data_IF_429431380970
#
_entry.id   IF_429431380970
#
_cell.length_a   1.000
_cell.length_b   1.000
_cell.length_c   1.000
_cell.angle_alpha   90.00
_cell.angle_beta   90.00
_cell.angle_gamma   90.00
#
_symmetry.space_group_name_H-M   'P 1'
#
loop_
_entity.id
_entity.type
_entity.pdbx_description
1 polymer ?
#
# COMPACT_ATOMS: atom_id res chain seq x y z
N UNK A 1 -13.03 -13.70 -27.50
CA UNK A 1 -11.85 -13.40 -26.43
C UNK A 1 -12.51 -12.17 -25.89
N UNK A 2 -12.15 -12.50 -24.06
CA UNK A 2 -12.68 -11.17 -23.55
C UNK A 2 -11.63 -10.37 -23.50
N UNK A 3 -12.13 -9.18 -23.12
CA UNK A 3 -11.12 -7.93 -22.83
C UNK A 3 -11.31 -7.49 -21.47
N UNK A 4 -10.02 -7.56 -21.05
CA UNK A 4 -9.75 -7.14 -19.31
C UNK A 4 -11.09 -5.63 -18.66
N UNK A 5 -11.53 -5.33 -19.95
CA UNK A 5 -12.85 -4.05 -19.50
C UNK A 5 -14.13 -4.84 -19.65
N UNK A 6 -14.50 -5.97 -19.91
CA UNK A 6 -15.54 -6.95 -20.18
C UNK A 6 -15.28 -7.99 -18.54
N UNK A 7 -14.32 -8.14 -18.29
CA UNK A 7 -14.08 -8.79 -17.21
C UNK A 7 -14.42 -7.75 -16.18
N UNK A 8 -13.43 -6.59 -15.86
CA UNK A 8 -13.72 -5.99 -15.04
C UNK A 8 -14.93 -4.82 -14.58
N UNK A 9 -15.99 -5.14 -15.52
CA UNK A 9 -17.36 -4.82 -15.46
C UNK A 9 -18.01 -6.25 -14.12
N UNK A 10 -17.45 -7.30 -14.25
CA UNK A 10 -18.12 -8.27 -13.57
C UNK A 10 -17.55 -7.85 -12.24
N UNK A 11 -18.36 -8.35 -11.28
CA UNK A 11 -18.18 -8.16 -9.58
C UNK A 11 -17.24 -9.54 -9.35
N UNK A 12 -16.77 -10.84 -10.00
CA UNK A 12 -16.43 -11.78 -9.26
C UNK A 12 -14.70 -11.93 -10.22
N UNK A 13 -13.55 -11.52 -9.32
CA UNK A 13 -12.22 -12.00 -9.42
C UNK A 13 -11.74 -12.21 -8.11
N UNK A 14 -10.39 -12.14 -8.78
CA UNK A 14 -9.67 -13.12 -7.61
C UNK A 14 -8.65 -12.01 -6.61
N UNK A 15 -8.55 -10.80 -7.10
CA UNK A 15 -8.05 -9.79 -6.30
C UNK A 15 -8.10 -9.47 -4.81
N UNK A 16 -9.17 -10.07 -4.41
CA UNK A 16 -9.17 -10.24 -2.50
C UNK A 16 -8.20 -11.43 -2.54
N UNK A 17 -8.17 -12.29 -3.02
CA UNK A 17 -7.36 -13.33 -2.67
C UNK A 17 -5.74 -13.02 -3.30
N UNK A 18 -5.54 -12.53 -4.13
CA UNK A 18 -3.87 -12.15 -4.99
C UNK A 18 -3.75 -10.69 -3.43
N UNK A 19 -4.41 -10.25 -3.07
CA UNK A 19 -4.05 -9.31 -1.96
C UNK A 19 -4.14 -10.03 -0.37
N UNK A 20 -4.64 -10.59 -0.36
CA UNK A 20 -3.97 -11.97 0.84
C UNK A 20 -3.14 -12.52 0.66
N UNK A 21 -2.63 -13.50 -0.25
CA UNK A 21 -1.49 -13.64 -0.74
C UNK A 21 -0.22 -12.83 -0.16
N UNK A 22 -0.49 -11.30 -1.32
CA UNK A 22 0.27 -9.88 -0.60
C UNK A 22 0.66 -9.97 0.89
N UNK A 23 -0.35 -10.41 1.34
CA UNK A 23 0.12 -9.67 2.86
C UNK A 23 0.56 -11.13 3.40
N UNK A 24 0.46 -12.05 3.18
CA UNK A 24 0.64 -13.07 3.57
C UNK A 24 2.67 -13.16 3.48
N UNK A 25 2.93 -13.05 2.27
CA UNK A 25 4.40 -12.94 1.64
C UNK A 25 4.81 -11.92 2.55
N UNK A 26 4.26 -10.91 2.66
CA UNK A 26 4.74 -9.90 3.28
C UNK A 26 5.55 -10.29 4.83
N UNK A 27 4.65 -11.15 5.27
CA UNK A 27 4.76 -11.31 6.72
C UNK A 27 5.68 -12.75 7.19
N UNK A 28 5.88 -13.81 5.84
CA UNK A 28 6.64 -14.23 5.59
C UNK A 28 8.35 -13.60 5.32
N UNK A 29 8.53 -12.52 4.46
CA UNK A 29 9.17 -11.46 4.67
C UNK A 29 10.16 -10.94 5.98
N UNK A 30 9.12 -10.49 6.33
CA UNK A 30 9.38 -9.85 7.41
C UNK A 30 9.95 -10.72 8.95
N UNK A 31 9.66 -12.30 8.79
CA UNK A 31 10.18 -13.30 9.97
C UNK A 31 11.45 -13.07 9.80
N UNK A 32 12.19 -12.42 8.65
CA UNK A 32 13.80 -13.25 8.26
C UNK A 32 14.10 -11.96 9.13
N UNK A 33 14.47 -10.90 9.19
CA UNK A 33 14.73 -9.92 9.71
C UNK A 33 14.19 -9.55 11.43
N UNK A 34 13.06 -9.83 11.08
CA UNK A 34 12.67 -10.19 12.70
C UNK A 34 13.21 -11.34 13.22
N UNK A 35 13.07 -12.55 12.82
CA UNK A 35 13.81 -13.11 13.94
C UNK A 35 15.26 -13.36 14.20
N UNK A 36 16.31 -12.74 12.90
CA UNK A 36 17.65 -13.26 12.42
C UNK A 36 18.46 -12.02 12.62
N UNK A 37 18.04 -10.50 12.46
CA UNK A 37 18.33 -9.49 12.83
C UNK A 37 18.47 -8.94 11.50
N UNK A 38 18.87 -7.50 11.23
CA UNK A 38 18.75 -6.43 9.93
C UNK A 38 19.48 -7.46 8.46
N UNK A 39 20.34 -7.84 8.92
CA UNK A 39 21.29 -8.33 7.63
C UNK A 39 20.83 -9.49 7.39
N UNK A 40 19.64 -10.23 7.83
CA UNK A 40 19.10 -11.30 7.51
C UNK A 40 18.27 -11.59 6.02
N UNK A 41 18.85 -12.55 4.95
CA UNK A 41 18.09 -12.46 3.96
C UNK A 41 17.05 -12.90 3.25
N UNK A 42 16.26 -11.88 3.17
CA UNK A 42 14.92 -12.48 2.51
C UNK A 42 14.67 -13.42 1.64
N UNK A 43 13.48 -13.96 1.72
CA UNK A 43 13.45 -14.60 0.73
C UNK A 43 13.11 -14.02 -0.59
N UNK A 44 13.76 -14.71 -1.87
CA UNK A 44 13.87 -14.58 -3.69
C UNK A 44 15.17 -13.58 -3.42
N UNK A 45 15.34 -12.52 -2.49
CA UNK A 45 16.78 -11.69 -2.70
C UNK A 45 17.87 -12.44 -3.36
N UNK A 46 18.22 -13.30 -3.08
CA UNK A 46 19.44 -13.88 -3.61
C UNK A 46 19.41 -13.36 -5.30
N UNK A 47 18.34 -14.30 -5.07
CA UNK A 47 18.22 -15.11 -6.82
C UNK A 47 17.77 -14.10 -7.82
N UNK A 48 16.78 -13.58 -7.06
CA UNK A 48 15.74 -12.20 -7.67
C UNK A 48 16.44 -10.71 -7.89
N UNK A 49 17.45 -10.98 -6.96
CA UNK A 49 17.39 -8.96 -6.31
C UNK A 49 16.30 -8.11 -6.18
N UNK A 50 15.47 -8.66 -5.50
CA UNK A 50 13.96 -8.53 -5.20
C UNK A 50 13.53 -9.62 -3.79
N UNK A 51 13.51 -9.26 -3.00
CA UNK A 51 12.61 -9.61 -1.35
C UNK A 51 11.52 -10.29 -1.98
N UNK A 52 10.96 -11.13 -1.21
CA UNK A 52 9.08 -11.45 -1.25
C UNK A 52 8.37 -10.52 -0.65
N UNK A 53 9.08 -10.00 -0.10
CA UNK A 53 8.28 -8.30 0.18
C UNK A 53 8.10 -7.43 -0.26
N UNK A 54 9.20 -7.36 -1.61
CA UNK A 54 9.06 -5.94 -2.54
C UNK A 54 8.01 -6.58 -3.81
N UNK A 55 8.14 -8.26 -3.79
CA UNK A 55 7.06 -8.69 -4.54
C UNK A 55 5.84 -8.50 -4.27
N UNK A 56 5.55 -8.48 -3.24
CA UNK A 56 4.28 -8.61 -2.63
C UNK A 56 3.76 -7.07 -2.51
N UNK A 57 4.79 -5.63 -2.37
CA UNK A 57 4.83 -4.58 -2.73
C UNK A 57 3.99 -4.20 -3.53
N UNK A 58 4.85 -4.33 -4.54
CA UNK A 58 4.71 -4.51 -6.05
C UNK A 58 2.92 -5.03 -6.34
N UNK A 59 2.90 -5.77 -6.17
CA UNK A 59 1.03 -6.36 -5.92
C UNK A 59 0.31 -5.72 -5.41
N UNK A 60 0.36 -5.27 -4.66
CA UNK A 60 -0.38 -4.48 -4.21
C UNK A 60 -0.87 -2.88 -4.28
N UNK A 61 0.58 -2.46 -5.27
CA UNK A 61 0.52 -1.12 -5.78
C UNK A 61 0.18 -1.20 -7.30
N UNK A 62 0.21 -2.28 -8.13
CA UNK A 62 -0.44 -2.35 -9.22
C UNK A 62 -1.63 -2.71 -8.99
N UNK A 63 -2.22 -3.35 -8.43
CA UNK A 63 -3.93 -3.60 -7.76
C UNK A 63 -4.31 -2.45 -7.22
N UNK A 64 -3.94 -1.69 -6.79
CA UNK A 64 -4.37 -0.53 -6.11
C UNK A 64 -4.40 0.48 -7.39
N UNK A 65 -3.07 0.58 -8.30
CA UNK A 65 -3.34 1.77 -9.62
C UNK A 65 -4.58 1.47 -10.22
N UNK A 66 -4.81 -0.24 -10.19
CA UNK A 66 -6.21 -0.01 -11.33
C UNK A 66 -7.64 0.08 -10.32
N UNK A 67 -7.44 -0.46 -9.22
CA UNK A 67 -8.74 0.06 -8.27
C UNK A 67 -9.30 1.42 -8.17
N UNK A 68 -8.13 2.25 -7.47
CA UNK A 68 -8.03 3.44 -7.30
C UNK A 68 -9.06 4.24 -8.85
N UNK A 69 -8.08 3.70 -9.87
CA UNK A 69 -8.55 4.08 -11.03
C UNK A 69 -10.32 3.85 -11.10
N UNK A 70 -10.53 3.14 -11.01
CA UNK A 70 -11.78 2.32 -10.73
C UNK A 70 -12.84 3.12 -10.03
N UNK A 71 -12.31 3.47 -8.55
CA UNK A 71 -12.74 3.81 -7.61
C UNK A 71 -13.19 5.57 -8.00
N UNK A 72 -12.21 5.98 -8.66
CA UNK A 72 -12.20 7.73 -8.83
C UNK A 72 -13.37 7.73 -9.91
N UNK A 73 -13.24 6.72 -11.10
CA UNK A 73 -14.39 6.96 -11.87
C UNK A 73 -15.90 6.71 -11.75
N UNK A 74 -15.74 6.21 -10.91
CA UNK A 74 -17.37 5.77 -9.99
C UNK A 74 -17.16 6.68 -9.17
N UNK A 75 -16.55 7.66 -8.29
CA UNK A 75 -17.24 8.09 -7.41
C UNK A 75 -17.88 9.30 -8.03
N UNK A 76 -19.46 10.18 -7.19
CA UNK A 76 -19.63 11.20 -7.65
C UNK A 76 -19.21 12.49 -7.12
N UNK A 77 -18.40 12.80 -6.43
CA UNK A 77 -17.09 13.87 -6.42
C UNK A 77 -15.85 13.41 -6.15
N UNK A 78 -14.88 14.33 -5.65
CA UNK A 78 -13.17 14.57 -5.47
C UNK A 78 -13.78 14.07 -3.89
N UNK A 79 -14.99 14.69 -3.10
CA UNK A 79 -14.99 14.21 -1.79
C UNK A 79 -15.54 12.79 -1.55
N UNK A 80 -16.25 12.77 -2.19
CA UNK A 80 -16.96 11.26 -1.93
C UNK A 80 -15.61 10.33 -2.08
N UNK A 81 -14.67 10.49 -3.49
CA UNK A 81 -13.40 9.56 -3.62
C UNK A 81 -12.74 9.51 -2.31
N UNK A 82 -12.32 10.75 -1.58
CA UNK A 82 -10.90 11.16 -0.52
C UNK A 82 -11.94 10.34 0.62
N UNK A 83 -12.98 10.83 0.44
CA UNK A 83 -13.63 9.56 1.72
C UNK A 83 -13.54 8.47 2.17
N UNK A 84 -13.59 8.14 0.89
CA UNK A 84 -13.88 6.13 0.54
C UNK A 84 -12.61 5.70 0.76
N UNK A 85 -11.21 6.60 0.52
CA UNK A 85 -10.05 5.91 0.85
C UNK A 85 -9.31 6.63 1.96
N UNK A 86 -10.22 7.56 2.98
CA UNK A 86 -10.00 8.01 4.48
C UNK A 86 -10.43 6.81 5.01
N UNK A 87 -11.69 6.26 4.88
CA UNK A 87 -12.20 5.26 5.33
C UNK A 87 -12.08 4.14 5.46
N UNK A 88 -10.94 4.20 4.50
CA UNK A 88 -9.92 2.41 3.80
C UNK A 88 -8.63 2.36 4.98
N UNK A 89 -8.23 3.22 5.20
CA UNK A 89 -6.33 3.60 6.06
C UNK A 89 -7.24 3.68 7.23
N UNK A 90 -7.93 4.80 7.61
CA UNK A 90 -7.90 5.35 8.64
C UNK A 90 -8.24 4.56 10.07
N UNK A 91 -9.03 4.42 9.53
CA UNK A 91 -9.74 3.27 11.15
C UNK A 91 -8.82 2.62 11.68
N UNK A 92 -8.56 1.53 11.00
CA UNK A 92 -7.56 0.22 11.15
C UNK A 92 -6.23 1.05 11.69
N UNK A 93 -5.57 2.00 10.86
CA UNK A 93 -4.52 2.44 11.24
C UNK A 93 -3.99 3.16 12.30
N UNK A 94 -5.35 4.04 13.15
CA UNK A 94 -5.53 4.62 14.48
C UNK A 94 -5.71 3.58 15.43
N UNK A 95 -6.56 1.99 15.23
CA UNK A 95 -6.56 0.85 16.30
C UNK A 95 -5.33 0.59 16.41
N UNK A 96 -4.59 0.02 15.34
CA UNK A 96 -2.80 -0.15 15.27
C UNK A 96 -2.00 0.31 16.31
N UNK A 97 -2.36 1.80 16.06
CA UNK A 97 -1.57 2.89 16.66
C UNK A 97 -1.93 2.86 18.72
N UNK A 98 -3.61 2.87 18.45
CA UNK A 98 -3.50 2.68 19.85
C UNK A 98 -3.69 1.59 20.51
N UNK A 99 -3.42 0.49 19.77
CA UNK A 99 -2.71 -0.77 20.40
C UNK A 99 -1.55 -0.84 20.53
N UNK A 100 -0.65 -0.45 19.76
CA UNK A 100 0.74 -0.38 20.06
C UNK A 100 1.36 1.08 21.00
N UNK A 101 0.46 2.33 21.69
CA UNK A 101 1.09 2.72 22.42
C UNK A 101 0.59 2.50 23.72
N UNK A 102 -0.91 1.66 23.61
CA UNK A 102 -1.68 1.84 25.37
C UNK A 102 -1.58 0.09 25.73
N UNK A 103 -1.79 -0.69 24.84
CA UNK A 103 -1.36 -2.18 25.14
C UNK A 103 0.00 -2.47 24.88
N UNK A 104 0.64 -2.67 23.44
CA UNK A 104 2.01 -3.46 23.46
C UNK A 104 2.58 -2.74 24.11
N UNK A 105 3.06 -1.51 24.18
CA UNK A 105 4.35 -0.49 24.65
C UNK A 105 4.47 -0.96 26.01
N UNK A 106 3.00 -0.43 26.69
CA UNK A 106 3.19 -0.30 28.57
C UNK A 106 3.61 -1.99 28.85
N UNK A 107 3.50 -3.14 27.92
CA UNK A 107 3.51 -4.85 28.28
C UNK A 107 4.70 -4.86 27.77
N UNK A 108 5.48 -4.08 26.96
CA UNK A 108 6.71 -4.28 26.45
C UNK A 108 8.41 -3.83 26.89
N UNK A 109 7.78 -2.65 27.28
CA UNK A 109 8.78 -1.64 27.39
C UNK A 109 9.51 -1.62 29.14
N UNK A 110 10.84 -1.98 28.66
CA UNK A 110 12.04 -1.74 29.75
C UNK A 110 11.66 -0.28 30.94
N UNK A 111 10.69 0.43 30.75
CA UNK A 111 10.56 1.49 31.73
C UNK A 111 9.21 1.23 32.99
N UNK A 112 9.16 2.14 33.60
CA UNK A 112 7.86 1.65 34.74
C UNK A 112 6.95 2.55 33.60
N UNK A 113 6.11 2.44 34.11
CA UNK A 113 4.96 2.80 33.62
C UNK A 113 4.38 4.31 33.41
N UNK A 114 5.21 5.23 34.77
CA UNK A 114 5.18 5.86 34.82
C UNK A 114 5.93 7.16 33.67
N UNK A 115 7.65 6.56 33.39
CA UNK A 115 8.32 7.16 32.57
C UNK A 115 7.65 6.66 31.27
N UNK A 116 7.37 5.88 30.89
CA UNK A 116 6.69 5.36 29.54
C UNK A 116 5.72 6.81 29.21
N UNK A 117 4.76 7.13 30.27
CA UNK A 117 3.42 7.45 29.63
C UNK A 117 3.67 8.98 29.68
N UNK A 118 5.00 9.27 30.69
CA UNK A 118 5.37 10.49 30.83
C UNK A 118 6.08 11.07 29.24
N UNK A 119 6.68 9.98 28.67
CA UNK A 119 7.62 10.43 27.61
C UNK A 119 6.75 11.31 26.50
N UNK A 120 7.10 12.08 25.91
CA UNK A 120 6.43 13.12 24.74
C UNK A 120 6.88 11.78 23.23
N UNK A 121 8.02 11.07 23.35
CA UNK A 121 7.91 10.36 22.06
C UNK A 121 6.74 8.74 22.14
N UNK A 122 6.25 8.72 23.27
CA UNK A 122 5.41 7.59 23.50
C UNK A 122 3.97 8.05 22.71
N UNK A 123 3.65 9.42 22.56
CA UNK A 123 2.38 9.77 21.91
C UNK A 123 2.79 10.03 20.64
N UNK A 124 3.95 10.92 20.51
CA UNK A 124 4.72 11.05 19.31
C UNK A 124 4.68 9.95 18.39
N UNK A 125 5.07 8.45 18.47
CA UNK A 125 4.53 7.60 17.93
C UNK A 125 3.06 7.58 17.28
N UNK A 126 2.14 8.10 17.89
CA UNK A 126 0.73 7.88 17.12
C UNK A 126 0.51 9.13 16.35
N UNK A 127 0.88 10.45 16.75
CA UNK A 127 0.88 11.22 16.44
C UNK A 127 1.48 11.50 14.93
N UNK A 128 2.77 11.17 14.90
CA UNK A 128 3.64 11.09 13.32
C UNK A 128 3.19 9.97 12.70
N UNK A 129 2.79 9.12 13.31
CA UNK A 129 2.37 7.78 12.45
C UNK A 129 1.06 7.95 11.79
N UNK A 130 0.12 8.73 12.25
CA UNK A 130 -0.91 9.14 11.93
C UNK A 130 -1.01 10.21 10.84
N UNK A 131 0.03 11.23 10.71
CA UNK A 131 0.04 12.06 9.33
C UNK A 131 0.60 11.29 8.20
N UNK A 132 1.37 10.22 8.52
CA UNK A 132 2.05 9.10 7.28
C UNK A 132 2.98 9.98 6.18
N UNK A 133 3.27 11.48 6.87
CA UNK A 133 4.76 12.18 6.29
C UNK A 133 5.81 11.66 7.17
N UNK A 134 5.96 11.35 8.43
CA UNK A 134 7.09 11.54 9.45
C UNK A 134 7.07 10.15 9.88
N UNK A 135 7.45 8.74 9.42
CA UNK A 135 7.01 7.70 10.72
C UNK A 135 7.77 7.66 11.42
N UNK A 136 7.61 7.18 12.66
CA UNK A 136 8.64 6.80 13.57
C UNK A 136 8.45 5.48 13.80
N UNK A 137 9.40 4.39 13.92
CA UNK A 137 9.40 2.77 13.87
C UNK A 137 9.13 2.45 15.62
N UNK A 138 9.77 2.94 16.92
CA UNK A 138 10.48 3.06 18.39
C UNK A 138 9.41 3.37 18.96
N UNK A 139 8.54 2.87 19.85
CA UNK A 139 8.50 3.31 21.41
C UNK A 139 9.67 3.10 22.44
N UNK A 140 9.51 4.02 23.53
CA UNK A 140 10.72 4.01 24.72
C UNK A 140 10.42 2.91 25.23
N UNK A 141 12.17 2.21 25.26
CA UNK A 141 12.04 1.08 26.35
C UNK A 141 10.94 -0.19 25.54
N UNK A 142 10.64 -0.29 24.20
CA UNK A 142 10.41 -1.72 23.54
C UNK A 142 10.60 -2.14 22.43
N UNK A 143 10.92 -3.48 22.62
CA UNK A 143 11.25 -4.54 21.87
C UNK A 143 13.16 -4.15 21.74
N UNK A 144 13.69 -3.50 22.54
CA UNK A 144 15.14 -3.09 22.27
C UNK A 144 15.79 -4.22 22.71
N UNK A 145 15.54 -5.50 22.67
CA UNK A 145 16.63 -6.64 23.08
C UNK A 145 16.25 -7.53 21.98
N UNK A 146 15.25 -7.27 20.75
CA UNK A 146 14.87 -7.79 19.60
C UNK A 146 15.71 -7.89 18.61
N UNK A 147 16.39 -8.87 17.89
CA UNK A 147 16.61 -8.79 17.05
C UNK A 147 16.58 -7.43 15.66
N UNK A 148 15.23 -6.88 15.44
CA UNK A 148 15.31 -6.01 14.91
C UNK A 148 14.59 -4.97 15.75
N UNK A 149 14.54 -4.09 16.30
CA UNK A 149 14.07 -3.43 17.88
C UNK A 149 13.05 -2.75 16.64
N UNK A 150 11.79 -2.81 16.90
CA UNK A 150 10.76 -1.67 16.29
C UNK A 150 9.05 -2.29 16.44
N UNK A 151 8.70 -1.26 16.76
CA UNK A 151 6.87 -2.02 16.40
C UNK A 151 6.10 -1.98 15.76
N UNK A 152 6.35 -1.40 14.15
CA UNK A 152 5.98 -1.94 12.91
C UNK A 152 6.50 -0.90 11.80
N UNK A 153 7.14 -1.94 11.45
CA UNK A 153 8.18 -1.05 9.92
C UNK A 153 7.12 -1.24 8.90
N UNK A 154 5.65 -1.76 8.52
CA UNK A 154 4.70 -2.31 7.96
C UNK A 154 4.58 -0.90 7.32
N UNK A 155 4.42 0.04 8.56
CA UNK A 155 3.32 0.97 8.07
C UNK A 155 4.30 2.11 7.07
N UNK A 156 5.29 2.18 6.49
CA UNK A 156 5.70 3.27 5.64
C UNK A 156 5.69 3.09 4.52
N UNK A 157 4.78 2.32 3.88
CA UNK A 157 4.52 2.59 2.54
C UNK A 157 2.99 3.05 2.29
N UNK A 158 2.49 2.90 3.29
CA UNK A 158 0.65 4.11 3.68
C UNK A 158 1.70 5.36 3.26
N UNK A 159 2.34 5.65 3.32
CA UNK A 159 2.26 7.24 2.92
C UNK A 159 2.28 7.41 1.44
N UNK A 160 2.97 6.34 0.79
CA UNK A 160 3.24 6.30 -0.83
C UNK A 160 1.53 6.10 -1.40
N UNK A 161 1.32 5.25 -0.42
CA UNK A 161 -0.48 4.77 -1.32
C UNK A 161 -1.70 6.12 -0.73
N UNK A 162 -1.18 6.65 -0.16
CA UNK A 162 -1.95 8.27 0.38
C UNK A 162 -1.65 8.99 -1.01
N UNK A 163 -0.39 8.92 -1.29
CA UNK A 163 0.21 9.99 -2.13
C UNK A 163 -0.65 9.60 -3.35
N UNK A 164 -0.22 8.31 -3.82
CA UNK A 164 -1.06 7.93 -5.01
C UNK A 164 -2.57 7.80 -5.42
N UNK A 165 -3.18 8.04 -4.18
CA UNK A 165 -4.60 8.25 -3.93
C UNK A 165 -4.59 9.88 -3.99
N UNK A 166 -4.05 11.06 -3.99
CA UNK A 166 -4.05 11.71 -4.02
C UNK A 166 -3.65 12.56 -5.13
N UNK A 167 -2.59 11.95 -6.02
CA UNK A 167 -2.16 11.88 -7.51
C UNK A 167 -3.41 11.78 -8.46
N UNK A 168 -4.33 10.79 -7.98
CA UNK A 168 -5.33 10.45 -9.12
C UNK A 168 -6.68 11.02 -8.92
N UNK A 169 -6.72 11.82 -7.29
CA UNK A 169 -7.38 12.97 -7.28
C UNK A 169 -7.40 13.81 -8.27
N UNK A 170 -5.84 14.17 -7.96
CA UNK A 170 -5.75 15.58 -8.80
C UNK A 170 -5.67 15.19 -10.36
N UNK A 171 -5.27 13.97 -10.49
CA UNK A 171 -5.84 14.01 -12.31
C UNK A 171 -6.77 13.84 -12.75
N UNK A 172 -7.77 12.77 -11.55
CA UNK A 172 -9.67 12.76 -12.03
C UNK A 172 -9.99 14.01 -11.73
N UNK A 173 -9.83 15.21 -11.31
CA UNK A 173 -10.61 16.32 -11.30
C UNK A 173 -9.82 17.19 -12.93
N UNK A 174 -9.32 16.62 -13.47
CA UNK A 174 -8.58 17.37 -14.62
C UNK A 174 -8.50 16.39 -15.70
N UNK A 175 -8.87 16.96 -16.92
CA UNK A 175 -9.20 16.54 -18.26
C UNK A 175 -7.61 15.17 -18.97
N UNK A 176 -6.42 15.25 -17.94
CA UNK A 176 -5.65 14.56 -18.27
C UNK A 176 -6.37 12.64 -18.31
N UNK A 177 -6.85 12.87 -16.75
CA UNK A 177 -7.74 11.70 -16.72
C UNK A 177 -8.77 11.01 -17.89
N UNK A 178 -9.64 11.96 -17.84
CA UNK A 178 -10.57 11.33 -18.94
C UNK A 178 -10.53 11.24 -20.37
N UNK A 179 -9.42 11.89 -21.00
CA UNK A 179 -9.43 11.65 -22.34
C UNK A 179 -8.04 10.81 -22.70
N UNK A 180 -8.17 10.23 -23.49
CA UNK A 180 -7.01 9.11 -23.98
C UNK A 180 -6.09 9.53 -24.15
N UNK A 181 -5.96 10.62 -25.42
CA UNK A 181 -4.73 11.54 -25.95
C UNK A 181 -3.94 12.41 -24.92
N UNK A 182 -5.29 13.30 -23.84
CA UNK A 182 -3.90 13.47 -22.40
C UNK A 182 -3.41 12.63 -21.67
N UNK A 183 -3.95 11.55 -21.08
CA UNK A 183 -3.40 10.54 -19.86
C UNK A 183 -2.04 9.77 -20.82
N UNK A 184 -2.12 9.49 -22.56
CA UNK A 184 -0.84 9.08 -22.84
C UNK A 184 0.07 10.28 -22.71
N UNK A 185 -0.44 11.34 -23.25
CA UNK A 185 0.76 12.84 -22.60
C UNK A 185 1.13 12.35 -21.09
N UNK A 186 0.21 12.16 -20.22
CA UNK A 186 0.22 12.10 -18.76
C UNK A 186 1.64 11.12 -18.25
N UNK A 187 1.34 9.57 -19.29
CA UNK A 187 2.51 8.36 -19.43
C UNK A 187 3.52 9.30 -19.98
N UNK A 188 4.03 9.36 -20.86
CA UNK A 188 5.13 10.00 -21.46
C UNK A 188 6.12 10.82 -20.85
N UNK A 189 5.06 12.01 -20.29
CA UNK A 189 5.78 12.86 -19.11
C UNK A 189 6.37 11.71 -17.68
N UNK A 190 5.29 11.27 -17.48
CA UNK A 190 6.21 10.46 -16.47
C UNK A 190 7.15 9.52 -17.05
N UNK A 191 6.88 8.84 -18.02
CA UNK A 191 8.26 8.12 -18.41
C UNK A 191 9.28 8.54 -18.44
N UNK A 192 9.23 9.55 -19.15
CA UNK A 192 10.52 11.11 -19.13
C UNK A 192 11.40 11.53 -17.78
N UNK A 193 10.39 11.46 -16.91
CA UNK A 193 10.70 11.82 -15.55
C UNK A 193 11.18 10.64 -15.07
N UNK A 194 10.70 9.69 -14.84
CA UNK A 194 11.49 8.47 -14.36
C UNK A 194 12.60 7.93 -14.99
N UNK A 195 12.76 8.09 -16.17
CA UNK A 195 14.03 7.94 -16.96
C UNK A 195 14.94 8.49 -16.22
N UNK A 196 14.91 10.55 -16.57
CA UNK A 196 15.34 10.85 -15.87
C UNK A 196 16.24 10.67 -14.65
N UNK A 197 14.97 10.11 -13.73
CA UNK A 197 15.45 10.13 -12.09
C UNK A 197 16.33 8.88 -11.95
N UNK A 198 16.04 7.56 -12.93
CA UNK A 198 17.29 6.60 -12.74
C UNK A 198 18.16 7.21 -13.31
N UNK A 199 18.40 7.71 -14.59
CA UNK A 199 19.80 8.30 -14.66
C UNK A 199 20.61 8.78 -13.86
N UNK A 200 20.24 9.74 -12.61
CA UNK A 200 20.61 10.27 -11.67
C UNK A 200 20.92 9.85 -10.79
N UNK A 201 19.82 8.95 -10.19
CA UNK A 201 20.60 7.69 -9.42
C UNK A 201 21.46 6.70 -9.90
N UNK A 202 21.75 6.25 -11.14
CA UNK A 202 22.83 5.23 -11.82
C UNK A 202 24.18 6.11 -11.49
N UNK A 203 23.91 7.40 -11.96
CA UNK A 203 25.44 8.30 -12.09
C UNK A 203 25.87 8.48 -10.57
N UNK A 204 25.60 8.10 -9.44
CA UNK A 204 25.44 8.50 -8.25
C UNK A 204 25.59 9.93 -8.22
N UNK A 205 24.71 10.70 -9.03
CA UNK A 205 24.06 12.51 -8.18
C UNK A 205 22.79 12.45 -8.01
N UNK A 206 23.99 13.28 -6.61
CA UNK A 206 22.68 14.08 -5.54
C UNK A 206 21.92 13.23 -5.03
N UNK A 207 21.39 12.34 -4.71
CA UNK A 207 20.08 11.56 -4.34
C UNK A 207 20.39 10.28 -2.61
N UNK A 208 21.92 9.84 -2.34
CA UNK A 208 21.84 8.89 -1.56
C UNK A 208 21.10 9.32 -0.52
N UNK A 209 21.12 11.38 -0.18
CA UNK A 209 20.16 11.47 1.10
C UNK A 209 18.59 11.77 0.91
N UNK A 210 18.31 11.24 -0.46
CA UNK A 210 16.47 11.22 -0.38
C UNK A 210 16.28 10.13 -0.52
N UNK A 211 16.35 8.87 0.14
CA UNK A 211 15.67 7.70 0.34
C UNK A 211 14.23 7.75 -0.22
N UNK A 212 13.46 8.96 0.90
CA UNK A 212 12.05 8.79 0.07
C UNK A 212 11.57 8.95 -1.37
N UNK A 213 12.48 9.92 -2.18
CA UNK A 213 12.25 9.85 -3.01
C UNK A 213 12.59 8.60 -4.23
N UNK A 214 13.84 8.39 -3.73
CA UNK A 214 13.85 7.37 -4.69
C UNK A 214 12.20 5.95 -4.65
N UNK A 215 12.41 5.92 -3.45
CA UNK A 215 11.11 4.83 -2.89
C UNK A 215 9.76 5.39 -3.58
N UNK A 216 9.62 6.88 -3.52
CA UNK A 216 8.07 7.20 -4.36
C UNK A 216 8.15 6.48 -6.24
N UNK A 217 9.35 6.89 -6.29
CA UNK A 217 9.74 6.47 -7.75
C UNK A 217 9.88 5.26 -8.23
N UNK A 218 10.59 4.47 -7.60
CA UNK A 218 10.05 2.67 -7.14
C UNK A 218 8.89 2.60 -7.06
N UNK A 219 7.86 2.91 -6.17
CA UNK A 219 6.73 2.36 -5.57
C UNK A 219 6.07 3.02 -7.03
N UNK A 220 5.99 4.05 -7.20
CA UNK A 220 4.86 4.57 -8.67
C UNK A 220 4.75 3.90 -9.62
N UNK A 221 5.76 3.30 -10.37
CA UNK A 221 5.92 2.52 -11.62
C UNK A 221 5.02 1.16 -11.55
N UNK A 222 5.09 0.41 -10.26
CA UNK A 222 3.74 -0.61 -10.50
C UNK A 222 2.51 -0.10 -10.29
N UNK A 223 2.22 1.63 -9.27
CA UNK A 223 0.96 1.66 -9.06
C UNK A 223 0.31 2.50 -10.73
N UNK A 224 1.23 2.98 -11.47
CA UNK A 224 0.99 3.52 -12.52
C UNK A 224 0.78 2.83 -13.85
N UNK A 225 1.36 1.88 -13.67
CA UNK A 225 1.15 0.37 -14.84
C UNK A 225 -0.31 -0.02 -14.45
N UNK A 226 -0.78 -0.04 -12.95
CA UNK A 226 -2.29 -0.35 -12.33
C UNK A 226 -2.80 0.39 -13.04
N UNK A 227 -3.12 1.96 -13.10
CA UNK A 227 -3.58 2.76 -13.84
C UNK A 227 -3.76 2.91 -15.48
N UNK A 228 -2.68 2.08 -15.97
CA UNK A 228 -2.75 1.93 -17.35
C UNK A 228 -3.59 1.32 -17.86
N UNK A 229 -3.54 -0.24 -17.15
CA UNK A 229 -4.45 -1.17 -17.51
C UNK A 229 -5.30 -1.30 -17.07
N UNK A 230 -5.84 0.00 -15.87
CA UNK A 230 -7.57 0.29 -16.02
C UNK A 230 -7.59 0.97 -17.35
N UNK A 231 -7.05 2.15 -17.55
CA UNK A 231 -7.35 3.47 -18.41
C UNK A 231 -7.79 2.25 -20.08
N UNK A 232 -6.62 1.48 -20.37
CA UNK A 232 -6.68 0.68 -21.85
C UNK A 232 -7.16 -0.57 -21.45
N UNK A 233 -8.42 -0.64 -20.31
CA UNK A 233 -8.40 -2.18 -20.36
C UNK A 233 -9.63 -2.80 -21.69
N UNK A 234 -10.15 -2.05 -22.60
CA UNK A 234 -10.97 -2.38 -23.34
C UNK A 234 -9.83 -2.57 -25.05
N UNK A 235 -8.36 -2.41 -24.56
CA UNK A 235 -7.53 -2.36 -26.01
C UNK A 235 -6.72 -4.03 -25.39
N UNK A 236 -6.72 -4.38 -23.88
CA UNK A 236 -6.33 -5.61 -23.55
C UNK A 236 -6.58 -6.30 -23.23
N UNK A 237 -6.37 -7.68 -24.35
CA UNK A 237 -7.01 -9.02 -24.31
C UNK A 237 -6.39 -10.01 -23.07
N UNK A 238 -7.20 -10.82 -22.78
CA UNK A 238 -7.13 -11.49 -21.88
C UNK A 238 -6.60 -12.91 -22.39
N UNK A 239 -5.31 -13.32 -22.40
CA UNK A 239 -4.64 -13.90 -22.71
C UNK A 239 -3.09 -14.67 -21.72
N UNK A 240 -2.97 -15.64 -21.36
CA UNK A 240 -1.81 -16.11 -20.54
C UNK A 240 -0.95 -15.22 -22.04
N UNK A 241 -0.23 -15.82 -23.08
CA UNK A 241 0.57 -15.92 -24.03
C UNK A 241 1.36 -14.42 -24.00
N UNK A 242 0.48 -12.74 -23.28
CA UNK A 242 0.68 -11.87 -23.54
C UNK A 242 1.63 -11.53 -22.83
N UNK A 243 2.01 -12.49 -21.38
CA UNK A 243 2.81 -12.22 -20.95
C UNK A 243 4.57 -12.64 -21.84
N UNK A 244 4.52 -13.28 -22.13
CA UNK A 244 6.00 -13.09 -22.90
C UNK A 244 6.44 -12.56 -23.48
N UNK A 245 6.39 -11.06 -24.40
CA UNK A 245 7.59 -10.17 -24.34
C UNK A 245 7.69 -9.48 -23.33
N UNK A 246 7.17 -9.58 -22.17
CA UNK A 246 7.87 -8.63 -20.96
C UNK A 246 8.56 -10.06 -20.12
N UNK A 247 8.38 -11.64 -20.45
CA UNK A 247 9.37 -12.07 -19.95
C UNK A 247 10.71 -12.34 -20.28
N UNK A 248 10.36 -12.09 -21.96
CA UNK A 248 11.62 -11.87 -22.09
C UNK A 248 12.23 -11.02 -21.99
N UNK A 249 12.20 -9.60 -22.09
CA UNK A 249 12.92 -8.60 -21.68
C UNK A 249 13.23 -8.26 -20.03
N UNK A 250 12.48 -9.36 -19.14
CA UNK A 250 13.04 -9.31 -17.58
C UNK A 250 14.18 -10.57 -17.78
N UNK A 251 14.01 -11.71 -18.25
CA UNK A 251 15.34 -12.03 -18.80
C UNK A 251 16.57 -11.87 -18.77
N UNK A 252 16.51 -10.97 -20.34
CA UNK A 252 17.53 -10.51 -21.08
C UNK A 252 18.08 -9.19 -19.89
N UNK A 253 17.53 -8.81 -18.93
CA UNK A 253 17.74 -7.56 -18.07
C UNK A 253 17.89 -8.36 -17.00
N UNK A 254 18.25 -9.58 -16.69
CA UNK A 254 18.54 -10.32 -15.44
C UNK A 254 19.76 -9.73 -15.15
N UNK A 255 19.72 -9.62 -13.36
CA UNK A 255 20.79 -8.94 -12.33
C UNK A 255 21.71 -7.71 -13.26
N UNK A 256 21.01 -6.87 -14.02
CA UNK A 256 21.17 -5.17 -14.69
C UNK A 256 20.34 -4.33 -13.90
N UNK A 257 20.67 -3.04 -13.28
CA UNK A 257 19.97 -2.27 -12.52
C UNK A 257 18.73 -1.87 -13.59
N UNK A 258 18.24 -2.59 -14.90
CA UNK A 258 17.12 -2.40 -15.25
C UNK A 258 15.69 -3.70 -15.66
N UNK A 259 16.63 -4.34 -14.35
CA UNK A 259 15.42 -5.80 -13.70
C UNK A 259 14.57 -5.52 -13.50
N UNK A 260 14.30 -4.32 -12.31
CA UNK A 260 13.02 -3.95 -11.45
C UNK A 260 11.94 -3.83 -12.22
N UNK A 261 12.46 -2.53 -13.99
CA UNK A 261 10.98 -2.14 -13.97
C UNK A 261 10.84 -3.22 -15.37
N UNK A 262 11.45 -4.14 -15.90
CA UNK A 262 10.98 -5.85 -16.96
C UNK A 262 10.30 -6.09 -15.97
N UNK A 263 10.75 -6.47 -14.73
CA UNK A 263 10.28 -7.36 -14.04
C UNK A 263 8.64 -7.22 -13.47
N UNK A 264 8.31 -5.81 -13.22
CA UNK A 264 7.35 -4.86 -12.37
C UNK A 264 6.34 -5.46 -13.93
N UNK A 265 6.62 -4.95 -14.97
CA UNK A 265 5.93 -5.08 -16.64
C UNK A 265 5.57 -6.50 -16.64
N UNK A 266 6.13 -7.53 -16.33
CA UNK A 266 5.55 -9.05 -16.49
C UNK A 266 4.87 -9.19 -15.41
N UNK A 267 4.85 -9.09 -13.83
CA UNK A 267 4.26 -9.10 -12.76
C UNK A 267 2.91 -8.33 -12.82
N UNK A 268 2.88 -7.04 -13.06
CA UNK A 268 1.58 -6.64 -13.60
C UNK A 268 0.68 -7.18 -14.35
N UNK A 269 1.38 -7.66 -16.00
CA UNK A 269 0.55 -8.67 -16.62
C UNK A 269 -0.33 -10.24 -15.84
N UNK A 270 0.86 -10.73 -15.30
CA UNK A 270 0.33 -11.91 -14.82
C UNK A 270 -0.73 -11.52 -13.43
N UNK A 271 -0.60 -10.54 -12.68
CA UNK A 271 -1.26 -10.36 -11.21
C UNK A 271 -3.13 -10.06 -12.22
N UNK A 272 -3.03 -9.34 -13.17
CA UNK A 272 -3.95 -8.97 -14.20
C UNK A 272 -5.03 -9.92 -14.97
N UNK A 273 -3.83 -10.84 -15.37
CA UNK A 273 -4.09 -12.47 -15.76
C UNK A 273 -4.78 -13.18 -14.49
N UNK A 274 -4.38 -13.29 -13.61
CA UNK A 274 -4.49 -14.32 -12.78
C UNK A 274 -5.93 -13.48 -11.67
N UNK A 275 -5.96 -12.03 -11.17
CA UNK A 275 -6.99 -11.43 -11.31
C UNK A 275 -8.44 -11.36 -11.93
N UNK A 276 -8.34 -11.73 -13.04
CA UNK A 276 -9.68 -11.76 -13.83
C UNK A 276 -9.72 -13.21 -14.05
N UNK A 277 -9.00 -14.41 -13.97
CA UNK A 277 -9.31 -15.67 -14.27
C UNK A 277 -9.97 -16.40 -13.22
N UNK A 278 -11.26 -15.95 -12.99
CA UNK A 278 -12.59 -16.09 -12.20
C UNK A 278 -12.57 -17.74 -11.51
N UNK A 279 -12.81 -18.37 -10.49
CA UNK A 279 -12.87 -19.76 -10.24
C UNK A 279 -14.13 -19.88 -8.97
N UNK A 280 -15.09 -20.52 -9.12
CA UNK A 280 -16.02 -20.79 -8.21
C UNK A 280 -15.79 -20.59 -6.76
N UNK A 281 -14.53 -21.80 -6.17
CA UNK A 281 -14.07 -21.38 -5.02
C UNK A 281 -13.67 -20.31 -4.40
N UNK A 282 -12.94 -19.50 -5.31
CA UNK A 282 -12.30 -18.26 -5.07
C UNK A 282 -13.29 -17.01 -4.70
N UNK A 283 -14.29 -17.44 -5.90
CA UNK A 283 -15.74 -16.48 -5.49
C UNK A 283 -16.02 -16.84 -3.70
N UNK A 284 -16.17 -18.28 -3.28
CA UNK A 284 -16.79 -18.41 -2.00
C UNK A 284 -15.86 -17.33 -1.12
N UNK A 285 -14.52 -17.76 -1.05
CA UNK A 285 -13.46 -16.66 -0.21
C UNK A 285 -13.63 -15.15 -0.39
N UNK A 286 -13.73 -14.29 -1.35
CA UNK A 286 -14.16 -13.09 -1.93
C UNK A 286 -15.80 -12.77 -1.13
N UNK A 287 -16.64 -13.63 -0.76
CA UNK A 287 -17.52 -13.51 0.71
C UNK A 287 -16.86 -12.71 1.93
N UNK A 288 -16.27 -13.64 2.32
CA UNK A 288 -16.00 -13.83 3.89
C UNK A 288 -15.32 -12.08 3.92
N UNK A 289 -14.86 -11.03 3.56
CA UNK A 289 -13.93 -9.85 3.57
C UNK A 289 -12.51 -9.59 2.93
N UNK A 290 -12.39 -8.10 3.11
CA UNK A 290 -10.54 -8.18 3.02
C UNK A 290 -9.96 -7.96 3.96
N UNK A 291 -9.52 -9.18 4.26
CA UNK A 291 -8.50 -9.19 5.26
C UNK A 291 -7.22 -8.50 5.32
N UNK A 292 -6.66 -8.66 3.97
CA UNK A 292 -5.58 -8.25 3.66
C UNK A 292 -5.30 -7.30 4.02
N UNK A 293 -5.98 -5.92 4.46
CA UNK A 293 -4.93 -4.49 5.01
C UNK A 293 -4.69 -5.02 6.64
N UNK A 294 -5.61 -5.54 7.50
CA UNK A 294 -5.65 -6.00 8.66
C UNK A 294 -4.29 -7.10 9.29
N UNK A 295 -4.49 -7.86 7.97
CA UNK A 295 -3.17 -8.84 8.17
C UNK A 295 -1.39 -7.69 7.82
N UNK A 296 -1.51 -6.97 6.82
CA UNK A 296 -0.31 -5.92 6.88
C UNK A 296 -0.01 -5.51 8.11
N UNK A 297 -1.05 -4.40 8.59
CA UNK A 297 -0.78 -3.99 9.82
C UNK A 297 -0.96 -4.07 10.85
N UNK A 298 -1.16 -5.79 11.18
CA UNK A 298 -1.36 -6.31 12.39
C UNK A 298 0.28 -7.67 12.81
N UNK A 299 0.64 -7.80 11.13
CA UNK A 299 1.05 -8.41 11.07
C UNK A 299 2.86 -8.36 11.87
N UNK A 300 3.15 -7.40 11.56
CA UNK A 300 4.63 -6.67 12.02
C UNK A 300 4.44 -6.75 13.67
N UNK A 301 3.73 -5.73 14.40
CA UNK A 301 3.72 -6.03 15.83
C UNK A 301 3.60 -7.20 16.20
N UNK A 302 2.74 -8.34 15.59
CA UNK A 302 2.87 -9.33 16.41
C UNK A 302 3.94 -10.47 16.21
N UNK A 303 4.68 -10.33 15.12
CA UNK A 303 5.69 -11.37 15.30
C UNK A 303 7.31 -10.38 15.97
N UNK A 304 7.10 -9.03 16.51
CA UNK A 304 7.90 -8.34 16.94
C UNK A 304 7.40 -8.91 19.06
N UNK A 305 6.53 -9.36 19.18
CA UNK A 305 5.98 -9.79 20.58
C UNK A 305 6.14 -11.17 20.53
N UNK A 306 6.19 -12.05 19.39
CA UNK A 306 6.78 -13.54 19.23
C UNK A 306 8.01 -13.29 19.58
N UNK A 307 9.16 -12.53 18.96
CA UNK A 307 10.43 -12.17 18.79
C UNK A 307 10.68 -12.52 20.38
N UNK A 308 10.08 -11.01 21.00
CA UNK A 308 10.34 -11.14 22.76
C UNK A 308 10.31 -12.10 23.23
N UNK A 309 9.05 -12.69 23.39
CA UNK A 309 8.29 -14.02 24.11
C UNK A 309 9.45 -15.03 23.95
N UNK A 310 9.62 -15.06 22.25
CA UNK A 310 9.86 -16.60 22.39
C UNK A 310 11.48 -16.10 21.53
N UNK A 311 12.75 -16.06 22.19
CA UNK A 311 14.53 -15.21 21.99
C UNK A 311 15.10 -16.91 21.42
N UNK A 312 15.25 -15.82 20.10
CA UNK A 312 16.16 -17.06 19.06
C UNK A 312 14.73 -17.94 18.47
N UNK A 313 13.45 -17.58 18.33
CA UNK A 313 12.75 -17.92 17.40
C UNK A 313 12.72 -17.90 16.13
N UNK A 314 12.96 -19.20 14.86
CA UNK A 314 12.98 -19.06 13.90
C UNK A 314 12.55 -18.27 12.99
N UNK A 315 12.63 -17.81 11.55
CA UNK A 315 11.89 -17.26 10.34
C UNK A 315 10.17 -18.17 10.51
N UNK A 316 10.44 -19.56 10.29
CA UNK A 316 9.43 -20.65 10.16
C UNK A 316 8.91 -20.90 11.16
N UNK A 317 8.75 -20.62 12.43
CA UNK A 317 8.15 -21.16 13.60
C UNK A 317 7.97 -19.58 13.98
N UNK A 318 8.53 -18.71 13.59
CA UNK A 318 7.84 -16.89 13.66
C UNK A 318 6.14 -16.99 12.82
N UNK A 319 6.54 -17.51 11.71
CA UNK A 319 5.37 -17.85 10.47
C UNK A 319 4.29 -17.98 11.08
N UNK A 320 4.66 -19.67 11.49
CA UNK A 320 3.46 -20.58 11.77
C UNK A 320 2.94 -19.95 12.85
N UNK A 321 3.58 -19.39 13.91
CA UNK A 321 2.76 -18.84 15.39
C UNK A 321 2.03 -17.22 15.00
N UNK A 322 3.03 -16.94 13.88
CA UNK A 322 2.31 -15.29 13.86
C UNK A 322 0.68 -15.52 12.71
N UNK A 323 0.95 -16.19 11.86
CA UNK A 323 -0.09 -16.65 10.90
C UNK A 323 -1.26 -16.32 11.50
N UNK A 324 -1.48 -17.62 12.34
CA UNK A 324 -3.16 -17.51 12.99
C UNK A 324 -3.68 -15.85 13.78
N UNK A 325 -3.01 -15.56 14.72
CA UNK A 325 -2.99 -14.57 15.06
C UNK A 325 -3.33 -13.36 14.33
N UNK A 326 -2.44 -13.08 13.52
CA UNK A 326 -2.46 -11.83 12.57
C UNK A 326 -4.29 -12.31 11.76
N UNK A 327 -4.04 -13.44 11.36
CA UNK A 327 -5.66 -13.55 10.68
C UNK A 327 -6.98 -13.38 11.73
N UNK A 328 -6.75 -13.74 12.91
CA UNK A 328 -7.57 -13.58 13.97
C UNK A 328 -8.21 -12.14 13.81
N UNK A 329 -6.77 -11.01 14.22
CA UNK A 329 -6.63 -9.85 14.63
C UNK A 329 -7.34 -8.90 13.41
N UNK A 330 -6.80 -9.77 11.81
CA UNK A 330 -7.20 -8.80 10.25
C UNK A 330 -8.82 -9.01 10.45
N UNK A 331 -9.44 -10.14 10.78
CA UNK A 331 -11.20 -10.65 10.66
C UNK A 331 -12.21 -9.70 11.79
N UNK A 332 -11.02 -9.54 13.16
CA UNK A 332 -11.34 -8.42 13.98
C UNK A 332 -11.79 -7.13 13.05
N UNK A 333 -10.58 -6.92 13.28
CA UNK A 333 -10.33 -5.64 12.11
C UNK A 333 -11.54 -5.00 10.84
N UNK A 334 -11.52 -5.81 10.18
CA UNK A 334 -12.22 -5.76 9.42
C UNK A 334 -14.12 -5.74 9.69
N UNK A 335 -14.35 -6.62 10.76
CA UNK A 335 -15.76 -6.44 11.24
C UNK A 335 -16.20 -5.62 12.11
N UNK A 336 -15.64 -5.24 12.56
CA UNK A 336 -15.90 -3.97 14.09
C UNK A 336 -15.23 -3.10 13.71
N UNK A 337 -13.93 -2.96 12.65
CA UNK A 337 -13.83 -1.42 12.48
C UNK A 337 -13.93 -0.68 10.88
N UNK A 338 -13.00 -1.85 10.12
CA UNK A 338 -12.76 -1.05 8.51
C UNK A 338 -14.37 -0.69 8.07
N UNK A 339 -14.91 -2.37 7.95
CA UNK A 339 -16.12 -2.67 7.48
C UNK A 339 -17.53 -1.95 7.68
N UNK A 340 -16.85 -1.79 9.12
CA UNK A 340 -18.58 0.05 9.50
C UNK A 340 -18.40 0.93 9.14
N UNK A 341 -16.57 1.65 9.77
CA UNK A 341 -16.21 2.96 8.89
C UNK A 341 -16.71 2.99 7.66
N UNK A 342 -16.08 2.35 6.64
CA UNK A 342 -16.70 2.09 5.16
C UNK A 342 -18.48 2.32 4.98
N UNK A 343 -19.03 1.86 5.84
CA UNK A 343 -20.48 1.91 5.17
C UNK A 343 -20.96 3.24 5.61
N UNK A 344 -20.21 4.10 6.22
CA UNK A 344 -20.62 5.56 6.39
C UNK A 344 -19.83 6.62 5.31
N UNK A 345 -19.52 6.04 4.67
CA UNK A 345 -19.34 6.70 3.59
C UNK A 345 -20.13 7.65 3.11
N UNK A 346 -21.18 7.53 2.19
CA UNK A 346 -22.09 8.25 2.09
C UNK A 346 -22.28 9.64 2.89
N UNK A 347 -22.65 8.80 4.32
CA UNK A 347 -23.07 10.06 5.49
C UNK A 347 -21.86 11.18 5.77
N UNK A 348 -20.14 10.91 5.86
CA UNK A 348 -19.56 11.54 6.03
C UNK A 348 -19.15 12.04 4.79
N UNK A 349 -19.02 11.67 3.30
CA UNK A 349 -18.95 12.54 2.53
C UNK A 349 -19.49 13.90 1.99
N UNK A 350 -21.28 13.72 2.65
CA UNK A 350 -22.08 14.20 2.56
C UNK A 350 -22.02 15.45 3.87
N UNK A 351 -21.48 15.06 4.75
CA UNK A 351 -21.24 15.93 6.05
C UNK A 351 -19.97 17.05 5.74
N UNK A 352 -19.29 16.12 5.38
CA UNK A 352 -17.70 17.27 4.85
C UNK A 352 -17.91 18.51 3.43
N UNK A 353 -18.75 18.03 2.39
CA UNK A 353 -18.91 18.72 1.63
C UNK A 353 -19.99 20.21 1.66
N UNK A 354 -21.03 19.29 2.84
CA UNK A 354 -21.71 20.51 3.70
C UNK A 354 -20.98 21.72 4.25
N UNK A 355 -19.93 20.99 5.11
CA UNK A 355 -18.84 21.65 5.74
C UNK A 355 -17.94 22.74 4.77
N UNK A 356 -17.43 22.09 4.25
CA UNK A 356 -16.50 22.96 2.80
C UNK A 356 -17.58 24.02 2.11
N UNK A 357 -19.37 24.02 1.67
CA UNK A 357 -20.03 24.48 1.18
C UNK A 357 -19.88 25.88 2.08
N UNK A 358 -20.27 26.15 3.47
CA UNK A 358 -19.99 26.97 4.34
C UNK A 358 -19.31 27.79 4.63
N UNK A 359 -18.16 26.97 4.99
CA UNK A 359 -16.78 27.73 4.42
C UNK A 359 -16.55 28.33 3.34
N UNK A 360 -16.70 28.21 2.25
CA UNK A 360 -17.14 29.36 1.04
C UNK A 360 -18.02 29.78 0.94
N UNK A 361 -19.07 30.10 1.52
CA UNK A 361 -20.33 31.11 1.83
C UNK A 361 -19.76 32.11 3.05
N UNK A 362 -18.75 31.72 3.89
CA UNK A 362 -18.79 32.52 5.27
C UNK A 362 -17.19 33.25 4.30
N UNK A 363 -16.47 33.01 3.88
CA UNK A 363 -15.31 33.74 2.98
C UNK A 363 -15.53 33.83 1.81
N UNK A 364 -16.22 34.68 1.08
CA UNK A 364 -16.27 34.71 -0.63
C UNK A 364 -15.04 35.37 -1.20
N UNK A 365 -14.76 34.93 -2.27
CA UNK A 365 -13.35 35.08 -2.58
C UNK A 365 -13.03 37.14 -2.89
N UNK A 366 -12.33 37.55 -2.19
CA UNK A 366 -11.69 39.10 -2.14
C UNK A 366 -11.46 39.26 -3.45
N UNK A 367 -12.31 39.57 -4.52
CA UNK A 367 -11.49 40.51 -5.33
C UNK A 367 -11.80 39.97 -6.87
N UNK A 368 -12.76 39.97 -7.40
CA UNK A 368 -12.83 40.88 -8.49
C UNK A 368 -13.42 42.34 -8.48
N UNK A 369 -12.17 43.25 -8.09
CA UNK A 369 -11.93 44.52 -8.45
C UNK A 369 -12.78 44.82 -9.41
N UNK A 370 -13.63 45.64 -9.83
CA UNK A 370 -14.31 45.96 -11.03
C UNK A 370 -12.76 46.70 -11.48
N UNK A 371 -12.26 46.75 -12.52
CA UNK A 371 -11.11 47.59 -12.68
C UNK A 371 -12.75 48.78 -14.34
N UNK A 372 -12.94 49.78 -13.96
CA UNK A 372 -13.85 50.44 -14.49
C UNK A 372 -12.64 51.54 -15.16
#
# INVERSE_FOLDING_TARGET
MSRLGDLASRRNNNFNLIRMLAATAVLISHGYPLALGHDAVEPLSDWLGLSLGDVAVITFFCVSGFFISLSRDRADSTMDFLTARFLRIYPGLTLVLLLSVFLIGPMFTTLSASEYFRSGETYGYATHNLTLLSMKFHLPGVFENNPWPGINGSLWTLFYEVAFYMLVSALGASAFYTEGRKFAGFLMFYAALYVAFKALILNNALFNDFYGVESFFTWSLPFVLGMSFYRYRQHIQHRLIGFLPFAVLAVCTWRTPYFFECFVLVWTYLIFYLGFATHPTIDRYNRLGDYSYGAYIYGFPIQEILADLFKGIGPLSMMLLAFPLVILAAIFSWHFIERPAMARRRELAWFLSSCLDTVKTLWPKAGKGSAR
#
